data_IF_115776587042
#
_entry.id   IF_115776587042
#
_cell.length_a   1.000
_cell.length_b   1.000
_cell.length_c   1.000
_cell.angle_alpha   90.00
_cell.angle_beta   90.00
_cell.angle_gamma   90.00
#
_symmetry.space_group_name_H-M   'P 1'
#
loop_
_entity.id
_entity.type
_entity.pdbx_description
1 polymer ?
#
# COMPACT_ATOMS: atom_id res chain seq x y z
N UNK A 1 -34.65 3.30 7.77
CA UNK A 1 -34.15 4.34 7.32
C UNK A 1 -32.39 3.44 7.53
N UNK A 2 -32.12 2.86 6.83
CA UNK A 2 -30.31 1.89 7.08
C UNK A 2 -29.32 3.30 7.11
N UNK A 3 -28.98 3.78 8.10
CA UNK A 3 -27.46 3.81 8.57
C UNK A 3 -26.37 2.73 7.92
N UNK A 4 -26.05 2.02 7.26
CA UNK A 4 -25.11 0.95 7.51
C UNK A 4 -23.80 2.08 6.98
N UNK A 5 -23.34 2.44 8.05
CA UNK A 5 -21.73 3.38 8.10
C UNK A 5 -21.04 2.85 6.97
N UNK A 6 -20.27 3.64 6.22
CA UNK A 6 -19.54 3.40 5.48
C UNK A 6 -18.35 2.93 6.55
N UNK A 7 -17.91 2.01 7.24
CA UNK A 7 -17.28 1.60 8.24
C UNK A 7 -15.73 1.00 7.86
N UNK A 8 -15.71 0.96 6.54
CA UNK A 8 -14.08 0.60 5.86
C UNK A 8 -13.24 1.56 5.65
N UNK A 9 -12.87 2.97 6.25
CA UNK A 9 -12.82 3.82 6.50
C UNK A 9 -11.91 3.82 8.08
N UNK A 10 -12.62 3.23 9.35
CA UNK A 10 -11.85 3.63 10.37
C UNK A 10 -11.23 2.41 11.16
N UNK A 11 -10.89 1.74 10.03
CA UNK A 11 -9.54 0.50 10.67
C UNK A 11 -8.82 0.70 10.69
N UNK A 12 -7.80 0.93 12.04
CA UNK A 12 -6.50 1.17 11.85
C UNK A 12 -5.75 -0.47 12.46
N UNK A 13 -4.45 -0.67 11.71
CA UNK A 13 -3.88 -1.72 12.32
C UNK A 13 -2.63 -1.53 11.98
N UNK A 14 -2.00 -1.94 13.48
CA UNK A 14 -0.77 -1.68 14.41
C UNK A 14 0.55 -2.59 13.24
N UNK A 15 1.24 -1.96 13.15
CA UNK A 15 2.66 -1.98 12.43
C UNK A 15 2.79 -3.55 12.14
N UNK A 16 2.55 -4.86 13.50
CA UNK A 16 2.17 -6.51 12.92
C UNK A 16 1.67 -6.65 12.26
N UNK A 17 0.55 -6.16 12.57
CA UNK A 17 -0.65 -6.59 11.33
C UNK A 17 -0.37 -6.07 9.71
N UNK A 18 0.10 -5.06 9.50
CA UNK A 18 0.11 -4.44 8.63
C UNK A 18 0.99 -5.32 7.60
N UNK A 19 2.45 -5.42 8.46
CA UNK A 19 3.14 -6.58 7.64
C UNK A 19 2.92 -7.56 7.48
N UNK A 20 2.10 -8.58 8.29
CA UNK A 20 1.59 -10.19 7.88
C UNK A 20 0.61 -9.84 6.52
N UNK A 21 -0.61 -8.80 6.80
CA UNK A 21 -1.10 -8.68 5.98
C UNK A 21 -0.31 -8.24 4.32
N UNK A 22 0.46 -7.64 4.24
CA UNK A 22 1.53 -7.16 3.32
C UNK A 22 2.72 -8.07 2.88
N UNK A 23 2.43 -9.10 4.06
CA UNK A 23 3.72 -10.26 3.75
C UNK A 23 5.13 -9.83 3.93
N UNK A 24 5.57 -8.67 4.41
CA UNK A 24 6.26 -7.93 4.46
C UNK A 24 7.29 -7.94 5.93
N UNK A 25 8.29 -9.32 6.11
CA UNK A 25 8.77 -10.05 7.11
C UNK A 25 10.10 -8.50 7.66
N UNK A 26 10.78 -8.59 7.09
CA UNK A 26 12.44 -7.44 7.17
C UNK A 26 11.97 -6.09 7.65
N UNK A 27 12.37 -5.98 8.37
CA UNK A 27 12.24 -4.42 9.26
C UNK A 27 12.54 -3.57 8.65
N UNK A 28 13.74 -3.45 7.50
CA UNK A 28 14.56 -2.59 7.02
C UNK A 28 13.62 -2.42 5.85
N UNK A 29 13.08 -3.67 4.97
CA UNK A 29 12.24 -3.07 3.76
C UNK A 29 10.96 -2.77 4.37
N UNK A 30 10.19 -2.45 5.38
CA UNK A 30 9.27 -2.21 6.03
C UNK A 30 8.96 -0.54 6.27
N UNK A 31 10.39 -0.33 6.57
CA UNK A 31 10.97 1.09 7.09
C UNK A 31 10.92 2.01 5.93
N UNK A 32 11.74 1.34 5.12
CA UNK A 32 12.02 2.16 3.32
C UNK A 32 10.73 1.91 2.54
N UNK A 33 9.51 1.14 2.93
CA UNK A 33 8.37 0.96 2.23
C UNK A 33 7.23 2.81 2.65
N UNK A 34 7.50 2.50 3.87
CA UNK A 34 6.49 3.78 4.86
C UNK A 34 6.96 4.64 4.08
N UNK A 35 8.53 4.73 4.60
CA UNK A 35 8.76 6.18 3.83
C UNK A 35 8.79 6.60 2.32
N UNK A 36 8.35 5.38 1.61
CA UNK A 36 8.02 5.75 -0.13
C UNK A 36 7.09 6.58 0.08
N UNK A 37 5.89 5.93 0.90
CA UNK A 37 4.33 6.53 0.87
C UNK A 37 4.27 8.03 1.92
N UNK A 38 5.24 8.98 1.93
CA UNK A 38 5.31 9.87 3.05
C UNK A 38 5.42 9.65 4.40
N UNK A 39 5.12 8.36 4.84
CA UNK A 39 4.95 7.85 6.27
C UNK A 39 5.88 8.04 7.07
N UNK A 40 6.32 8.46 8.37
CA UNK A 40 7.24 7.88 9.61
C UNK A 40 7.51 6.89 9.87
N UNK A 41 8.69 6.44 9.60
CA UNK A 41 8.51 4.95 10.24
C UNK A 41 8.87 5.11 11.41
N UNK A 42 9.70 5.83 12.28
CA UNK A 42 9.98 6.35 13.86
C UNK A 42 8.70 6.36 14.82
N UNK A 43 7.44 7.29 14.37
CA UNK A 43 6.73 7.40 14.87
C UNK A 43 5.21 6.16 15.13
N UNK A 44 6.00 4.73 14.73
CA UNK A 44 5.20 4.05 14.96
C UNK A 44 3.45 3.79 14.28
N UNK A 45 3.19 4.32 13.22
CA UNK A 45 1.78 4.59 13.11
C UNK A 45 0.65 3.67 12.65
N UNK A 46 -0.16 3.53 12.98
CA UNK A 46 -1.27 2.68 12.58
C UNK A 46 -1.91 3.48 11.26
N UNK A 47 -2.33 2.11 10.68
CA UNK A 47 -2.24 2.12 8.98
C UNK A 47 -3.56 1.74 8.83
N UNK A 48 -4.97 2.85 8.16
CA UNK A 48 -5.40 2.51 7.72
C UNK A 48 -5.24 1.86 6.29
N UNK A 49 -6.58 0.96 5.87
CA UNK A 49 -7.14 0.34 4.35
C UNK A 49 -5.73 1.34 3.62
N UNK A 50 -6.71 2.52 3.48
CA UNK A 50 -5.33 3.36 2.52
C UNK A 50 -4.18 3.37 2.54
N UNK A 51 -3.60 3.43 3.62
CA UNK A 51 -2.27 3.26 3.69
C UNK A 51 -1.81 1.88 3.27
N UNK A 52 -2.04 0.86 3.39
CA UNK A 52 -1.83 -0.75 2.83
C UNK A 52 -2.12 -0.69 1.51
N UNK A 53 -3.04 -0.16 1.12
CA UNK A 53 -3.40 0.20 -0.65
C UNK A 53 -2.12 0.89 -1.51
N UNK A 54 -1.63 2.01 -0.40
CA UNK A 54 -0.30 2.52 -1.15
C UNK A 54 0.82 2.04 -1.23
N UNK A 55 0.86 0.95 0.15
CA UNK A 55 2.08 -0.07 0.16
C UNK A 55 2.22 -1.01 -1.14
N UNK A 56 0.60 -1.56 -0.80
CA UNK A 56 0.49 -2.99 -2.12
C UNK A 56 0.77 -2.10 -3.91
N UNK A 57 0.58 -1.31 -3.76
CA UNK A 57 0.43 -0.21 -4.81
C UNK A 57 2.43 -0.33 -4.88
N UNK A 58 2.99 0.43 -4.22
CA UNK A 58 4.80 0.28 -4.14
C UNK A 58 5.07 -1.44 -4.75
N UNK A 59 4.70 -2.34 -3.73
CA UNK A 59 5.19 -3.86 -3.76
C UNK A 59 4.31 -4.51 -5.42
N UNK A 60 3.40 -4.11 -5.95
CA UNK A 60 3.23 -4.43 -7.13
C UNK A 60 4.10 -3.64 -8.16
N UNK A 61 4.84 -2.00 -8.26
CA UNK A 61 5.07 -1.50 -9.05
C UNK A 61 6.64 -1.89 -9.03
N UNK A 62 7.02 -1.91 -8.27
CA UNK A 62 8.75 -2.75 -7.72
C UNK A 62 8.83 -4.25 -8.55
N UNK A 63 7.51 -4.90 -8.70
CA UNK A 63 7.53 -6.14 -9.00
C UNK A 63 7.49 -6.20 -10.92
N UNK A 64 6.59 -5.10 -11.43
CA UNK A 64 6.10 -4.99 -12.80
C UNK A 64 7.73 -4.84 -13.34
N UNK A 65 7.45 -6.24 -14.62
CA UNK A 65 8.31 -6.51 -15.13
C UNK A 65 9.53 -5.82 -16.49
N UNK A 66 9.12 -4.37 -16.37
CA UNK A 66 9.41 -3.49 -17.90
C UNK A 66 10.34 -2.58 -17.44
N UNK A 67 11.28 -2.44 -16.49
CA UNK A 67 12.12 -1.68 -15.86
C UNK A 67 12.87 -1.68 -14.21
N UNK A 68 13.60 -0.79 -14.61
CA UNK A 68 14.21 -0.94 -13.05
C UNK A 68 13.40 -0.03 -12.50
N UNK A 69 12.78 -0.56 -12.00
CA UNK A 69 11.42 0.39 -10.87
C UNK A 69 11.92 0.16 -9.65
N UNK A 70 12.29 1.76 -9.00
CA UNK A 70 13.32 1.89 -7.53
C UNK A 70 12.26 2.33 -7.05
N UNK A 71 12.20 2.11 -5.53
CA UNK A 71 11.22 2.67 -4.29
C UNK A 71 11.09 4.60 -4.72
N UNK A 72 12.75 4.94 -4.93
CA UNK A 72 12.60 6.76 -5.41
C UNK A 72 11.75 6.74 -6.72
N UNK A 73 11.76 6.17 -7.78
CA UNK A 73 10.93 6.61 -8.37
C UNK A 73 9.32 6.76 -7.91
N UNK A 74 8.93 5.61 -7.50
CA UNK A 74 7.65 5.71 -6.68
C UNK A 74 7.65 6.35 -6.12
N UNK A 75 8.17 6.96 -4.76
CA UNK A 75 8.28 7.89 -4.14
C UNK A 75 7.97 9.58 -4.33
N UNK A 76 8.40 9.92 -5.72
CA UNK A 76 8.39 10.69 -6.58
C UNK A 76 6.98 10.71 -7.37
N UNK A 77 6.76 9.67 -8.08
CA UNK A 77 5.21 9.72 -8.56
C UNK A 77 3.94 9.71 -7.34
N UNK A 78 4.36 9.19 -6.16
CA UNK A 78 3.34 8.79 -5.01
C UNK A 78 3.16 11.12 -4.75
N UNK A 79 4.14 11.15 -5.03
CA UNK A 79 4.21 12.91 -4.01
C UNK A 79 3.44 13.68 -4.91
N UNK A 80 4.05 13.62 -6.60
CA UNK A 80 3.45 14.12 -7.49
C UNK A 80 1.90 13.89 -8.18
N UNK A 81 1.41 12.83 -6.76
CA UNK A 81 0.25 12.74 -7.16
C UNK A 81 -0.17 11.51 -9.11
N UNK A 82 0.79 11.05 -9.25
CA UNK A 82 0.89 10.60 -10.84
C UNK A 82 0.30 8.83 -10.69
N UNK A 83 0.18 8.36 -9.50
CA UNK A 83 -0.20 7.00 -9.52
C UNK A 83 -1.01 6.28 -10.29
N UNK A 84 -2.10 6.73 -10.41
CA UNK A 84 -3.11 6.63 -11.41
C UNK A 84 -2.73 6.11 -12.98
N UNK A 85 -1.83 7.22 -13.71
CA UNK A 85 -1.37 7.39 -15.06
C UNK A 85 -0.10 6.45 -14.85
N UNK A 86 0.50 5.95 -13.98
CA UNK A 86 1.90 5.27 -13.47
C UNK A 86 1.09 3.67 -13.36
N UNK A 87 0.56 3.63 -13.02
CA UNK A 87 -0.38 2.24 -12.75
C UNK A 87 -0.79 1.35 -13.90
N UNK A 88 -1.43 2.42 -14.99
CA UNK A 88 -2.16 2.38 -16.11
C UNK A 88 -0.82 1.69 -17.35
N UNK A 89 -0.09 2.89 -17.10
CA UNK A 89 1.16 2.93 -18.21
C UNK A 89 1.99 1.25 -17.53
N UNK A 90 1.89 0.49 -16.46
CA UNK A 90 2.33 -0.60 -16.13
C UNK A 90 1.59 -1.16 -16.14
N UNK A 91 0.81 -1.54 -16.60
CA UNK A 91 -0.66 -2.16 -16.47
C UNK A 91 -0.78 -3.42 -15.15
N UNK A 92 -0.79 -2.66 -14.25
CA UNK A 92 -0.62 -2.84 -12.80
C UNK A 92 -2.63 -2.80 -12.40
N UNK A 93 -2.85 -4.03 -11.93
CA UNK A 93 -4.22 -3.80 -11.08
C UNK A 93 -4.59 -3.57 -10.02
N UNK A 94 -4.50 -2.55 -9.23
CA UNK A 94 -4.22 -2.37 -8.02
C UNK A 94 -5.53 -2.83 -7.36
N UNK A 95 -6.66 -2.53 -8.11
CA UNK A 95 -7.75 -2.49 -7.45
C UNK A 95 -7.98 -4.51 -7.28
N UNK A 96 -8.34 -4.82 -7.99
CA UNK A 96 -8.31 -6.30 -7.92
C UNK A 96 -7.45 -7.28 -6.93
N UNK A 97 -6.22 -6.81 -7.19
CA UNK A 97 -5.13 -7.33 -5.73
C UNK A 97 -5.42 -6.99 -4.74
N UNK A 98 -6.18 -5.25 -4.56
CA UNK A 98 -6.48 -4.70 -2.90
C UNK A 98 -7.69 -5.41 -2.53
N UNK A 99 -8.23 -5.79 -3.19
CA UNK A 99 -10.04 -6.45 -2.66
C UNK A 99 -9.56 -7.95 -2.81
N UNK A 100 -8.59 -8.39 -3.42
CA UNK A 100 -8.25 -10.31 -3.10
C UNK A 100 -7.59 -10.07 -1.42
N UNK A 101 -6.50 -9.20 -1.58
CA UNK A 101 -5.87 -8.42 -0.13
C UNK A 101 -6.80 -8.66 0.92
N UNK A 102 -8.09 -7.60 1.09
CA UNK A 102 -8.61 -7.73 1.77
C UNK A 102 -9.50 -8.78 2.29
N UNK A 103 -10.53 -9.70 0.84
CA UNK A 103 -10.84 -10.90 1.23
C UNK A 103 -10.32 -12.11 2.11
N UNK A 104 -8.62 -12.13 1.61
CA UNK A 104 -7.96 -13.07 2.34
C UNK A 104 -7.65 -12.68 3.92
N UNK A 105 -7.90 -10.84 4.33
CA UNK A 105 -7.73 -10.52 5.63
C UNK A 105 -9.01 -10.97 6.87
N UNK A 106 -9.87 -11.08 5.66
CA UNK A 106 -11.12 -11.47 6.64
C UNK A 106 -11.95 -12.66 6.76
N UNK A 107 -11.33 -13.73 6.01
CA UNK A 107 -11.09 -15.42 6.35
C UNK A 107 -10.45 -15.74 7.05
#
# INVERSE_FOLDING_TARGET
MDILIDSQHGQLFPRHVAQKILKVHHRGTWRTHLRAIGLNPDSNPQLSWGDIKNLLALQLFLRARYGVHSIHQFSCIFREGLMEAALTRFKIDLDTEFRRLQHDYYQ
#
